data_IF_643410474735
#
_entry.id   IF_643410474735
#
_cell.length_a   1.000
_cell.length_b   1.000
_cell.length_c   1.000
_cell.angle_alpha   90.00
_cell.angle_beta   90.00
_cell.angle_gamma   90.00
#
_symmetry.space_group_name_H-M   'P 1'
#
loop_
_entity.id
_entity.type
_entity.pdbx_description
1 polymer ?
#
# COMPACT_ATOMS: atom_id res chain seq x y z
N UNK A 1 -5.49 2.45 -4.44
CA UNK A 1 -6.61 1.31 -5.37
C UNK A 1 -5.57 1.07 -6.48
N UNK A 2 -6.03 -0.43 -6.56
CA UNK A 2 -5.59 -1.21 -8.06
C UNK A 2 -6.34 -1.78 -9.03
N UNK A 3 -6.05 -1.20 -10.21
CA UNK A 3 -6.30 -2.12 -11.62
C UNK A 3 -5.61 -3.36 -11.28
N UNK A 4 -5.94 -4.64 -11.04
CA UNK A 4 -5.02 -5.68 -11.00
C UNK A 4 -4.40 -6.19 -11.95
N UNK A 5 -3.48 -6.60 -12.44
CA UNK A 5 -2.74 -7.51 -13.80
C UNK A 5 -3.88 -8.68 -13.95
N UNK A 6 -4.15 -9.46 -14.67
CA UNK A 6 -4.70 -10.27 -15.25
C UNK A 6 -4.21 -11.43 -14.76
N UNK A 7 -2.62 -11.97 -15.17
CA UNK A 7 -2.00 -12.75 -14.54
C UNK A 7 -1.51 -12.88 -13.30
N UNK A 8 -2.37 -12.50 -12.31
CA UNK A 8 -2.48 -11.93 -11.26
C UNK A 8 -0.28 -11.55 -10.41
N UNK A 9 -0.44 -12.25 -9.35
CA UNK A 9 0.97 -12.25 -8.62
C UNK A 9 1.14 -11.74 -7.33
N UNK A 10 0.39 -10.93 -7.13
CA UNK A 10 -0.12 -10.17 -5.87
C UNK A 10 -0.65 -10.83 -4.66
N UNK A 11 0.29 -10.43 -4.05
CA UNK A 11 0.16 -11.36 -2.51
C UNK A 11 -0.03 -10.58 -1.26
N UNK A 12 -0.82 -10.81 -0.04
CA UNK A 12 -0.93 -10.12 0.59
C UNK A 12 -0.36 -11.04 1.76
N UNK A 13 0.57 -10.33 2.85
CA UNK A 13 1.12 -11.28 4.25
C UNK A 13 -0.07 -11.10 5.52
N UNK A 14 -0.82 -12.43 5.66
CA UNK A 14 -1.28 -12.68 6.65
C UNK A 14 -0.93 -12.29 7.77
N UNK A 15 -1.34 -12.10 9.03
CA UNK A 15 -1.45 -12.56 10.39
C UNK A 15 -0.19 -13.42 10.75
N UNK A 16 -0.22 -14.65 10.51
CA UNK A 16 0.27 -15.83 10.60
C UNK A 16 1.83 -16.30 9.93
N UNK A 17 1.80 -15.01 9.33
CA UNK A 17 3.42 -14.99 8.58
C UNK A 17 2.76 -15.40 7.00
N UNK A 18 1.72 -16.18 6.71
CA UNK A 18 1.53 -17.03 5.37
C UNK A 18 1.52 -15.75 4.19
N UNK A 19 1.45 -15.88 3.00
CA UNK A 19 1.20 -15.37 1.86
C UNK A 19 -0.02 -15.88 1.27
N UNK A 20 -1.15 -15.07 0.90
CA UNK A 20 -2.29 -14.76 0.39
C UNK A 20 -2.23 -14.61 -0.58
N UNK A 21 -2.33 -15.23 -1.95
CA UNK A 21 -2.60 -14.63 -3.07
C UNK A 21 -3.81 -14.01 -3.17
N UNK A 22 -3.95 -12.37 -3.82
CA UNK A 22 -4.94 -11.90 -4.26
C UNK A 22 -5.60 -11.81 -5.78
N UNK A 23 -7.02 -12.78 -5.66
CA UNK A 23 -6.81 -12.97 -7.00
C UNK A 23 -8.57 -11.74 -7.44
N UNK A 24 -8.33 -10.89 -7.71
CA UNK A 24 -9.41 -9.86 -8.42
C UNK A 24 -10.17 -10.49 -9.33
N UNK A 25 -11.45 -10.96 -9.82
CA UNK A 25 -12.47 -10.73 -10.75
C UNK A 25 -11.82 -9.63 -11.97
N UNK A 26 -11.90 -9.72 -12.97
CA UNK A 26 -11.41 -8.34 -14.16
C UNK A 26 -12.66 -6.94 -13.97
N UNK A 27 -13.62 -7.05 -13.36
CA UNK A 27 -14.07 -6.33 -13.21
C UNK A 27 -13.99 -5.51 -11.43
N UNK A 28 -12.94 -6.08 -10.89
CA UNK A 28 -12.65 -5.44 -9.46
C UNK A 28 -11.49 -4.64 -9.43
N UNK A 29 -11.48 -3.57 -8.29
CA UNK A 29 -10.41 -2.65 -8.34
C UNK A 29 -10.23 -2.99 -7.06
N UNK A 30 -8.81 -3.33 -6.81
CA UNK A 30 -8.32 -3.93 -5.36
C UNK A 30 -7.73 -2.77 -4.60
N UNK A 31 -8.34 -2.23 -3.57
CA UNK A 31 -8.26 -1.78 -2.54
C UNK A 31 -7.41 -1.68 -0.87
N UNK A 32 -6.62 -1.29 -1.13
CA UNK A 32 -5.40 -1.71 0.55
C UNK A 32 -5.17 0.09 1.08
N UNK A 33 -5.24 -0.30 2.51
CA UNK A 33 -4.73 0.91 3.30
C UNK A 33 -3.10 1.34 2.71
N UNK A 34 -2.95 2.46 3.18
CA UNK A 34 -1.64 2.67 2.84
C UNK A 34 -1.11 3.19 4.55
N UNK A 35 0.34 3.16 4.33
CA UNK A 35 0.90 4.01 5.58
C UNK A 35 0.55 5.64 6.45
N UNK A 36 0.40 6.65 5.43
CA UNK A 36 -0.56 7.09 6.17
C UNK A 36 -2.02 7.34 6.70
N UNK A 37 -2.50 6.48 6.08
CA UNK A 37 -4.18 6.07 6.53
C UNK A 37 -3.36 5.33 8.27
N UNK A 38 -2.64 4.23 7.99
CA UNK A 38 -2.52 3.95 9.17
C UNK A 38 -1.49 4.49 10.88
N UNK A 39 -1.13 4.95 10.06
CA UNK A 39 -0.67 6.68 10.89
C UNK A 39 -1.37 7.19 11.46
N UNK A 40 -2.90 7.95 10.74
CA UNK A 40 -3.88 8.94 11.04
C UNK A 40 -4.74 8.07 11.74
N UNK A 41 -4.81 6.78 11.81
CA UNK A 41 -6.00 5.95 12.53
C UNK A 41 -5.30 5.37 13.74
N UNK A 42 -4.15 5.24 14.37
CA UNK A 42 -3.73 5.12 15.09
C UNK A 42 -3.24 3.73 14.51
N UNK A 43 -3.07 3.13 13.72
CA UNK A 43 -3.01 1.29 13.42
C UNK A 43 -4.19 0.23 13.40
N UNK A 44 -5.42 1.54 14.09
CA UNK A 44 -6.75 0.78 13.79
C UNK A 44 -6.81 0.34 12.36
N UNK A 45 -6.37 0.59 11.21
CA UNK A 45 -6.53 0.39 10.08
C UNK A 45 -5.02 -0.21 9.72
N UNK A 46 -4.23 -1.33 9.44
CA UNK A 46 -3.70 -1.23 8.98
C UNK A 46 -2.86 -1.50 7.74
N UNK A 47 -1.59 -1.18 7.46
CA UNK A 47 -1.32 -0.69 6.39
C UNK A 47 -0.63 -2.53 5.88
N UNK A 48 -1.56 -3.33 5.12
CA UNK A 48 -0.99 -4.68 4.59
C UNK A 48 -0.07 -4.67 4.00
N UNK A 49 1.12 -5.31 4.75
CA UNK A 49 2.31 -5.76 3.81
C UNK A 49 2.00 -6.63 2.24
N UNK A 50 2.28 -6.12 1.04
CA UNK A 50 2.23 -7.07 0.29
C UNK A 50 2.96 -6.82 -0.77
N UNK A 51 3.20 -7.85 -1.61
CA UNK A 51 4.44 -8.18 -2.84
C UNK A 51 4.03 -8.63 -4.65
N UNK A 52 4.62 -8.83 -4.92
CA UNK A 52 4.69 -9.33 -6.68
C UNK A 52 5.35 -10.27 -6.80
N UNK A 53 4.63 -11.46 -6.86
CA UNK A 53 5.62 -12.43 -7.28
C UNK A 53 5.34 -12.95 -8.45
N UNK A 54 6.42 -13.11 -9.84
CA UNK A 54 6.59 -13.35 -11.08
C UNK A 54 6.46 -15.20 -11.29
N UNK A 55 6.00 -15.68 -11.80
CA UNK A 55 5.47 -17.11 -12.22
C UNK A 55 6.61 -17.42 -13.03
N UNK A 56 7.25 -18.21 -12.93
CA UNK A 56 8.59 -18.20 -13.54
C UNK A 56 7.70 -19.50 -14.62
N UNK A 57 6.49 -19.93 -14.65
CA UNK A 57 6.06 -20.38 -16.29
C UNK A 57 5.87 -19.09 -17.18
N UNK A 58 5.88 -17.96 -16.90
CA UNK A 58 5.87 -16.64 -17.40
C UNK A 58 6.91 -15.52 -17.88
N UNK A 59 8.52 -16.33 -17.85
CA UNK A 59 9.43 -15.60 -17.71
C UNK A 59 9.56 -14.46 -18.67
N UNK A 60 8.90 -14.89 -19.64
CA UNK A 60 8.60 -14.23 -21.44
C UNK A 60 7.23 -12.87 -21.41
N UNK A 61 6.81 -12.93 -19.97
CA UNK A 61 5.29 -12.59 -20.27
C UNK A 61 5.81 -11.07 -19.27
N UNK A 62 5.12 -9.54 -19.80
CA UNK A 62 5.01 -8.02 -19.10
C UNK A 62 3.60 -8.30 -18.78
N UNK A 63 3.98 -8.12 -17.39
CA UNK A 63 2.56 -7.79 -16.22
C UNK A 63 2.42 -6.36 -16.37
N UNK A 64 0.90 -6.02 -16.39
CA UNK A 64 0.80 -4.71 -16.61
C UNK A 64 -0.13 -4.42 -15.44
N UNK A 65 0.15 -3.46 -14.47
CA UNK A 65 -1.01 -2.72 -13.35
C UNK A 65 -0.97 -1.55 -13.31
N UNK A 66 -2.20 -0.77 -12.94
CA UNK A 66 -2.40 0.35 -12.97
C UNK A 66 -2.69 0.38 -11.68
N UNK A 67 -1.40 1.23 -10.59
CA UNK A 67 -2.32 1.64 -9.14
C UNK A 67 -2.70 3.20 -9.23
N UNK A 68 -3.14 3.20 -8.39
CA UNK A 68 -3.95 4.71 -7.85
C UNK A 68 -3.45 5.34 -6.82
N UNK A 69 -2.81 6.20 -6.27
CA UNK A 69 -2.27 6.53 -5.09
C UNK A 69 -3.03 7.48 -4.56
N UNK A 70 -3.82 7.24 -3.49
CA UNK A 70 -4.47 8.62 -3.01
C UNK A 70 -4.00 8.96 -1.60
N UNK A 71 -3.28 9.90 -1.29
CA UNK A 71 -2.87 10.50 0.01
C UNK A 71 -2.82 12.14 -0.19
N UNK A 72 -3.17 12.96 1.12
CA UNK A 72 -3.06 13.97 1.45
C UNK A 72 -2.20 14.75 0.45
N UNK A 73 -2.73 16.25 0.25
CA UNK A 73 -1.65 16.86 -0.10
C UNK A 73 -0.37 17.41 1.05
N UNK A 74 1.01 17.84 -0.25
CA UNK A 74 1.88 17.51 1.09
C UNK A 74 2.23 18.29 1.71
N UNK A 75 1.61 19.44 1.96
CA UNK A 75 1.27 20.40 3.58
C UNK A 75 0.52 20.28 4.58
N UNK A 76 -0.57 19.13 4.25
CA UNK A 76 -1.37 18.59 5.40
C UNK A 76 -0.50 17.82 6.00
N UNK A 77 -1.06 18.22 7.66
CA UNK A 77 -0.21 17.39 8.72
C UNK A 77 -0.75 16.24 9.53
N UNK A 78 -0.08 15.88 9.56
CA UNK A 78 -0.97 14.04 9.77
C UNK A 78 -0.95 13.69 10.93
N UNK A 79 -1.76 13.24 11.55
CA UNK A 79 -2.38 13.49 13.03
C UNK A 79 -3.24 12.58 13.43
N UNK A 80 -3.00 11.64 14.58
CA UNK A 80 -4.17 10.73 14.79
C UNK A 80 -5.76 11.63 15.12
N UNK A 81 -6.25 11.36 14.48
CA UNK A 81 -7.65 11.87 14.71
C UNK A 81 -8.62 11.23 16.06
N UNK A 82 -7.92 10.38 16.95
CA UNK A 82 -8.16 9.68 17.95
C UNK A 82 -7.21 10.88 19.13
N UNK A 83 -6.33 11.00 19.06
CA UNK A 83 -5.48 11.64 20.21
C UNK A 83 -5.29 13.27 19.72
N UNK A 84 -6.06 14.12 20.14
CA UNK A 84 -5.86 15.59 20.26
C UNK A 84 -4.29 16.24 20.72
N UNK A 85 -3.63 15.44 21.13
CA UNK A 85 -2.69 15.75 21.57
C UNK A 85 -1.15 15.61 20.53
N UNK A 86 -1.97 15.08 19.70
CA UNK A 86 -0.56 14.47 18.75
C UNK A 86 -0.34 16.14 18.06
N UNK A 87 0.53 16.35 17.85
CA UNK A 87 1.13 17.22 16.91
C UNK A 87 1.38 17.25 15.77
N UNK A 88 1.67 15.99 14.90
CA UNK A 88 1.60 14.96 13.62
C UNK A 88 2.95 15.30 13.20
N UNK A 89 2.77 15.66 11.47
CA UNK A 89 4.24 15.08 10.48
C UNK A 89 3.12 15.47 9.31
N UNK A 90 4.32 16.42 8.81
CA UNK A 90 3.76 16.92 7.06
C UNK A 90 3.84 15.71 6.55
N UNK A 91 2.44 15.45 5.29
CA UNK A 91 2.29 14.37 4.43
C UNK A 91 3.47 14.26 3.47
N UNK A 92 4.36 15.47 3.35
CA UNK A 92 5.59 15.06 2.50
C UNK A 92 6.62 14.96 3.10
N UNK A 93 7.13 15.19 4.40
CA UNK A 93 7.83 14.71 5.28
C UNK A 93 8.13 12.96 5.85
N UNK A 94 6.55 12.39 5.77
CA UNK A 94 6.67 11.09 6.28
C UNK A 94 6.81 10.66 4.49
N UNK A 95 6.02 11.18 3.54
CA UNK A 95 6.85 10.16 2.29
C UNK A 95 7.83 10.17 2.01
N UNK A 96 8.66 11.20 2.09
CA UNK A 96 10.09 11.50 1.87
C UNK A 96 10.76 10.72 2.67
N UNK A 97 10.81 10.32 4.15
CA UNK A 97 11.09 9.08 5.00
C UNK A 97 10.63 8.06 4.93
N UNK A 98 9.44 7.82 4.28
CA UNK A 98 8.87 6.15 3.96
C UNK A 98 9.69 6.19 2.37
N UNK A 99 9.81 7.04 1.40
CA UNK A 99 10.40 6.32 0.33
C UNK A 99 12.22 6.35 0.17
N UNK A 100 12.78 6.79 1.19
CA UNK A 100 13.83 6.78 1.85
C UNK A 100 14.24 5.12 2.34
N UNK A 101 13.31 4.81 3.30
CA UNK A 101 13.25 3.45 3.78
C UNK A 101 13.53 2.30 2.79
N UNK A 102 12.48 2.46 1.68
CA UNK A 102 12.26 1.39 0.56
C UNK A 102 13.14 1.40 -0.15
N UNK A 103 14.52 2.69 -0.23
CA UNK A 103 15.30 2.91 -1.22
C UNK A 103 14.81 3.23 -2.60
N UNK A 104 13.73 3.93 -3.00
CA UNK A 104 13.37 4.77 -3.83
C UNK A 104 14.00 5.89 -4.16
N UNK A 105 14.82 6.45 -3.54
CA UNK A 105 16.13 7.89 -3.76
C UNK A 105 17.27 7.16 -3.91
#
# INVERSE_FOLDING_TARGET
MLIGAEEGGLEVLHRDGSWIKVKPSSKAIVCNIGDMMQLVTDKKLKSTTHRVIQNKAREFNSRYSIPFFLHPAPSVILKSVFDNCDQGILASEFLDKRLKEIKLY
#
